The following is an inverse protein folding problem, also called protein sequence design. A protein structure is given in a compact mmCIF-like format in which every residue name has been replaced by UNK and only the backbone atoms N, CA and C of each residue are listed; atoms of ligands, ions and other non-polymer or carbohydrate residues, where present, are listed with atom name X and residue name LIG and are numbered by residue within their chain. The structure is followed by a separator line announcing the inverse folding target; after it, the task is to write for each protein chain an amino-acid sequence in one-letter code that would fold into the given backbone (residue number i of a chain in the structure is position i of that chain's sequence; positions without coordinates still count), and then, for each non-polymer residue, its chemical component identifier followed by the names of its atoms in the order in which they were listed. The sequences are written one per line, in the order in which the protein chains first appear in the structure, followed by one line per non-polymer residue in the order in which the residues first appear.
data_IF_384683482457
#
_entry.id   IF_384683482457
#
_cell.length_a   1.000
_cell.length_b   1.000
_cell.length_c   1.000
_cell.angle_alpha   90.00
_cell.angle_beta   90.00
_cell.angle_gamma   90.00
#
_symmetry.space_group_name_H-M   'P 1'
#
loop_
_entity.id
_entity.type
_entity.pdbx_description
1 polymer ?
#
# COMPACT_ATOMS: atom_id res chain seq x y z
N UNK A 1 -37.30 9.28 22.48
CA UNK A 1 -36.40 8.44 21.50
C UNK A 1 -35.83 9.06 20.51
N UNK A 2 -34.27 9.04 21.12
CA UNK A 2 -33.22 9.57 19.98
C UNK A 2 -32.69 8.80 18.73
N UNK A 3 -32.98 9.22 17.22
CA UNK A 3 -32.79 8.34 16.65
C UNK A 3 -30.67 8.38 16.99
N UNK A 4 -30.41 7.07 16.36
CA UNK A 4 -28.73 6.97 15.75
C UNK A 4 -28.52 7.35 14.66
N UNK A 5 -28.16 8.28 14.67
CA UNK A 5 -26.80 8.58 13.57
C UNK A 5 -26.39 7.46 13.16
N UNK A 6 -25.86 6.59 11.70
CA UNK A 6 -25.59 5.92 11.10
C UNK A 6 -24.00 6.96 10.57
N UNK A 7 -22.64 6.18 11.19
CA UNK A 7 -21.70 6.65 10.88
C UNK A 7 -20.97 6.40 9.94
N UNK A 8 -20.14 7.22 8.69
CA UNK A 8 -19.67 7.10 7.71
C UNK A 8 -18.96 6.15 7.96
N UNK A 9 -18.55 5.03 6.99
CA UNK A 9 -17.74 4.07 6.60
C UNK A 9 -16.34 4.40 5.91
N UNK A 10 -14.75 3.97 5.67
CA UNK A 10 -13.88 4.36 4.69
C UNK A 10 -13.60 3.22 4.24
N UNK A 11 -13.85 2.98 2.86
CA UNK A 11 -13.29 2.33 1.75
C UNK A 11 -12.29 2.23 0.99
N UNK A 12 -11.31 1.00 0.97
CA UNK A 12 -10.27 1.83 -0.18
C UNK A 12 -10.60 0.53 -0.97
N UNK A 13 -10.81 0.61 -2.34
CA UNK A 13 -10.84 -0.50 -3.43
C UNK A 13 -10.00 -0.34 -4.71
N UNK A 14 -9.34 -1.98 -4.75
CA UNK A 14 -7.95 -1.98 -5.89
C UNK A 14 -9.01 -2.78 -7.38
N UNK A 15 -8.95 -2.09 -8.16
CA UNK A 15 -9.44 -2.57 -9.37
C UNK A 15 -8.15 -3.32 -9.97
N UNK A 16 -7.64 -4.58 -10.32
CA UNK A 16 -6.63 -4.88 -11.10
C UNK A 16 -7.19 -5.41 -12.55
N UNK A 17 -6.90 -4.89 -13.65
CA UNK A 17 -7.09 -5.17 -14.52
C UNK A 17 -6.13 -5.97 -15.43
N UNK A 18 -6.27 -7.68 -15.56
CA UNK A 18 -5.24 -8.33 -16.22
C UNK A 18 -6.00 -9.57 -17.49
N UNK A 19 -5.77 -9.00 -18.30
CA UNK A 19 -5.74 -9.99 -19.54
C UNK A 19 -5.18 -10.13 -20.15
N UNK A 20 -3.76 -10.70 -20.57
CA UNK A 20 -2.75 -10.87 -21.33
C UNK A 20 -2.64 -12.98 -21.55
N UNK A 21 -3.61 -12.81 -22.66
CA UNK A 21 -3.61 -14.23 -23.36
C UNK A 21 -4.78 -14.55 -24.29
N UNK A 22 -5.94 -13.27 -24.33
CA UNK A 22 -7.21 -14.26 -24.64
C UNK A 22 -7.58 -13.43 -25.97
N UNK A 23 -7.67 -13.50 -27.56
CA UNK A 23 -7.95 -12.55 -28.51
C UNK A 23 -9.37 -11.78 -28.04
N UNK A 24 -9.43 -10.33 -27.76
CA UNK A 24 -10.04 -9.33 -27.94
C UNK A 24 -10.86 -9.50 -26.19
N UNK A 25 -10.05 -9.62 -25.58
CA UNK A 25 -10.83 -8.28 -24.40
C UNK A 25 -9.98 -7.56 -23.78
N UNK A 26 -9.04 -7.09 -24.55
CA UNK A 26 -8.42 -5.83 -24.14
C UNK A 26 -9.19 -4.17 -24.76
N UNK A 27 -10.72 -4.41 -25.16
CA UNK A 27 -11.68 -3.44 -25.14
C UNK A 27 -12.60 -3.33 -24.14
N UNK A 28 -12.69 -4.35 -22.66
CA UNK A 28 -13.56 -4.18 -21.58
C UNK A 28 -13.02 -3.14 -21.18
N UNK A 29 -13.21 -2.33 -21.15
CA UNK A 29 -13.59 -0.82 -20.27
C UNK A 29 -14.16 -0.84 -18.85
N UNK A 30 -12.86 -1.49 -18.14
CA UNK A 30 -13.92 -2.12 -16.42
C UNK A 30 -13.28 -1.52 -15.45
N UNK A 31 -13.01 0.13 -15.74
CA UNK A 31 -12.54 1.44 -15.61
C UNK A 31 -14.07 2.16 -14.40
N UNK A 32 -15.52 1.18 -14.54
CA UNK A 32 -16.49 1.85 -14.65
C UNK A 32 -17.32 1.19 -13.18
N UNK A 33 -16.77 0.18 -12.40
CA UNK A 33 -17.55 -0.51 -10.88
C UNK A 33 -17.20 0.83 -9.79
N UNK A 34 -18.07 1.97 -9.64
CA UNK A 34 -18.50 2.68 -8.59
C UNK A 34 -19.36 1.97 -7.71
N UNK A 35 -18.81 2.08 -6.96
CA UNK A 35 -19.35 1.26 -5.13
C UNK A 35 -19.25 2.75 -4.68
N UNK A 36 -21.04 3.14 -3.97
CA UNK A 36 -21.76 3.92 -3.87
C UNK A 36 -22.30 3.23 -2.11
N UNK A 37 -22.48 3.79 -0.66
CA UNK A 37 -22.51 2.96 -0.07
C UNK A 37 -24.08 2.27 -0.28
N UNK A 38 -24.11 1.18 0.70
CA UNK A 38 -24.68 -0.38 -0.42
C UNK A 38 -23.84 -0.51 -1.78
N UNK A 39 -22.96 -1.20 -1.45
CA UNK A 39 -22.06 -1.19 -2.61
C UNK A 39 -22.38 -2.06 -3.92
N UNK A 40 -23.09 -1.07 -5.27
CA UNK A 40 -23.41 -1.79 -6.56
C UNK A 40 -22.05 -1.57 -7.27
N UNK A 41 -22.12 -2.83 -8.02
CA UNK A 41 -21.54 -2.99 -8.82
C UNK A 41 -22.43 -3.04 -10.64
N UNK A 42 -21.51 -2.67 -11.15
CA UNK A 42 -21.54 -2.79 -12.78
C UNK A 42 -21.10 -3.07 -13.93
N UNK A 43 -21.05 -3.66 -14.78
CA UNK A 43 -20.29 -3.48 -16.03
C UNK A 43 -20.50 -2.20 -17.12
N UNK A 44 -19.23 -1.59 -17.17
CA UNK A 44 -19.65 -0.46 -17.97
C UNK A 44 -20.25 -0.20 -19.55
N UNK A 45 -19.69 -1.41 -20.10
CA UNK A 45 -20.11 -1.58 -21.20
C UNK A 45 -20.37 -3.38 -21.87
N UNK A 46 -21.42 -3.81 -21.33
CA UNK A 46 -21.75 -5.49 -21.69
C UNK A 46 -21.37 -5.72 -22.98
N UNK A 47 -21.08 -6.79 -23.76
CA UNK A 47 -21.08 -7.14 -25.23
C UNK A 47 -22.27 -8.07 -25.60
N UNK A 48 -23.09 -7.50 -26.47
CA UNK A 48 -23.88 -7.98 -27.21
C UNK A 48 -24.35 -9.35 -27.09
N UNK A 49 -25.05 -10.25 -26.35
CA UNK A 49 -25.14 -11.68 -26.58
C UNK A 49 -23.87 -12.46 -25.31
N UNK A 50 -23.46 -11.67 -25.08
CA UNK A 50 -22.66 -11.96 -23.30
C UNK A 50 -23.28 -11.55 -21.91
N UNK A 51 -23.85 -13.11 -21.30
CA UNK A 51 -23.89 -12.69 -19.83
C UNK A 51 -23.15 -13.19 -18.72
N UNK A 52 -23.20 -12.02 -18.08
CA UNK A 52 -22.19 -12.38 -16.91
C UNK A 52 -22.80 -12.20 -15.56
N UNK A 53 -22.25 -13.67 -14.78
CA UNK A 53 -22.49 -13.24 -13.00
C UNK A 53 -20.99 -13.17 -12.90
N UNK A 54 -21.78 -12.45 -10.99
CA UNK A 54 -20.77 -12.07 -10.23
C UNK A 54 -21.24 -13.47 -9.05
N UNK A 55 -19.79 -13.27 -8.73
CA UNK A 55 -19.32 -14.26 -7.52
C UNK A 55 -18.59 -13.69 -6.25
N UNK A 56 -19.02 -14.14 -5.23
CA UNK A 56 -18.01 -13.61 -3.85
C UNK A 56 -17.74 -14.82 -3.17
N UNK A 57 -16.52 -14.73 -2.47
CA UNK A 57 -16.49 -15.65 -1.19
C UNK A 57 -15.86 -15.14 -0.17
N UNK A 58 -16.72 -14.95 0.96
CA UNK A 58 -16.60 -14.15 2.34
C UNK A 58 -15.73 -15.42 3.20
N UNK A 59 -14.39 -14.75 3.65
CA UNK A 59 -13.55 -15.76 5.01
C UNK A 59 -13.53 -14.47 6.13
N UNK A 60 -14.47 -15.61 7.22
CA UNK A 60 -14.59 -14.48 8.31
C UNK A 60 -13.60 -14.59 8.75
N UNK A 61 -13.21 -13.73 9.66
CA UNK A 61 -11.62 -13.41 10.32
C UNK A 61 -11.35 -14.78 11.50
N UNK A 62 -12.19 -15.80 11.57
CA UNK A 62 -11.80 -16.57 12.52
C UNK A 62 -10.27 -17.95 12.27
N UNK A 63 -9.29 -17.30 12.67
CA UNK A 63 -8.03 -18.03 12.56
C UNK A 63 -8.17 -19.19 11.72
N UNK A 64 -6.59 -19.90 11.82
CA UNK A 64 -5.90 -20.49 11.00
C UNK A 64 -6.63 -21.93 10.53
N UNK A 65 -7.59 -22.08 10.52
CA UNK A 65 -8.51 -23.46 9.72
C UNK A 65 -9.31 -22.95 8.52
N UNK A 66 -8.82 -22.51 7.53
CA UNK A 66 -9.84 -22.20 6.58
C UNK A 66 -10.08 -23.95 5.74
N UNK A 67 -11.94 -24.14 6.29
CA UNK A 67 -12.38 -24.85 4.41
C UNK A 67 -12.22 -24.11 3.28
N UNK A 68 -12.35 -24.92 2.56
CA UNK A 68 -12.77 -24.31 1.34
C UNK A 68 -13.79 -23.82 1.12
N UNK A 69 -14.27 -22.59 1.12
CA UNK A 69 -15.22 -21.86 1.01
C UNK A 69 -15.42 -21.91 -0.55
N UNK A 70 -16.61 -22.41 -0.87
CA UNK A 70 -17.71 -21.55 -2.39
C UNK A 70 -17.62 -20.76 -2.54
N UNK A 71 -17.31 -20.61 -3.86
CA UNK A 71 -17.90 -18.96 -4.39
C UNK A 71 -19.48 -19.53 -4.27
N UNK A 72 -20.01 -18.00 -3.91
CA UNK A 72 -21.55 -17.57 -4.00
C UNK A 72 -22.16 -16.91 -5.42
N UNK A 73 -22.95 -17.37 -5.90
CA UNK A 73 -23.43 -16.07 -6.61
C UNK A 73 -24.05 -14.91 -6.59
N UNK A 74 -23.26 -13.58 -6.52
CA UNK A 74 -24.30 -12.41 -6.38
C UNK A 74 -25.15 -11.87 -7.20
N UNK A 75 -25.23 -12.51 -8.05
CA UNK A 75 -25.94 -12.37 -9.28
C UNK A 75 -26.59 -13.34 -10.39
N UNK A 76 -27.51 -13.88 -11.02
CA UNK A 76 -27.93 -14.04 -12.00
C UNK A 76 -27.24 -14.25 -13.40
N UNK A 77 -26.40 -15.01 -14.23
CA UNK A 77 -26.25 -14.18 -15.49
C UNK A 77 -27.06 -13.46 -16.03
N UNK A 78 -26.81 -12.28 -16.47
CA UNK A 78 -27.46 -11.66 -16.87
C UNK A 78 -26.81 -10.19 -17.91
N UNK A 79 -27.74 -9.33 -18.78
CA UNK A 79 -26.73 -8.49 -19.36
C UNK A 79 -25.97 -7.67 -18.74
N UNK A 80 -27.16 -6.74 -18.01
CA UNK A 80 -26.88 -5.67 -16.74
C UNK A 80 -25.46 -5.73 -16.27
N UNK A 81 -24.91 -7.05 -15.70
CA UNK A 81 -23.76 -7.27 -15.13
C UNK A 81 -23.70 -6.95 -13.55
N UNK A 82 -25.57 -6.02 -13.43
CA UNK A 82 -25.12 -5.57 -11.73
C UNK A 82 -25.29 -6.44 -10.81
N UNK A 83 -24.41 -5.71 -9.12
CA UNK A 83 -24.41 -6.61 -8.46
C UNK A 83 -24.91 -5.92 -7.09
N UNK A 84 -26.08 -6.08 -6.60
CA UNK A 84 -25.60 -5.34 -4.63
C UNK A 84 -25.31 -6.44 -4.05
N UNK A 85 -24.07 -6.41 -3.08
CA UNK A 85 -23.78 -7.22 -1.77
C UNK A 85 -24.07 -6.41 -0.47
N UNK A 86 -24.80 -7.05 0.48
CA UNK A 86 -24.40 -6.83 1.54
C UNK A 86 -23.12 -6.81 2.42
N UNK A 87 -22.69 -6.14 3.19
CA UNK A 87 -20.84 -6.54 3.87
C UNK A 87 -21.22 -6.63 5.54
N UNK A 88 -22.06 -6.80 5.58
CA UNK A 88 -22.33 -6.77 7.22
C UNK A 88 -21.34 -7.69 8.27
N UNK A 89 -20.70 -8.58 7.60
CA UNK A 89 -19.98 -9.81 8.40
C UNK A 89 -18.07 -9.27 8.22
N UNK A 90 -17.82 -9.03 9.65
CA UNK A 90 -16.41 -9.23 9.44
C UNK A 90 -15.22 -9.96 8.66
N UNK A 91 -14.42 -10.25 8.01
CA UNK A 91 -13.54 -10.78 7.56
C UNK A 91 -13.03 -10.14 5.74
N UNK A 92 -12.59 -11.29 4.86
CA UNK A 92 -12.50 -10.49 3.84
C UNK A 92 -13.36 -11.39 2.75
N UNK A 93 -14.07 -10.32 1.60
CA UNK A 93 -15.18 -10.59 0.85
C UNK A 93 -14.16 -10.89 -0.80
N UNK A 94 -13.43 -11.82 -0.94
CA UNK A 94 -13.11 -12.18 -2.53
C UNK A 94 -13.96 -12.06 -3.79
N UNK A 95 -14.18 -11.43 -4.54
CA UNK A 95 -15.04 -11.22 -5.84
C UNK A 95 -14.54 -11.99 -7.29
N UNK A 96 -15.56 -12.26 -7.64
CA UNK A 96 -15.00 -13.30 -9.09
C UNK A 96 -16.02 -12.78 -10.26
N UNK A 97 -15.74 -12.70 -11.40
CA UNK A 97 -16.58 -12.47 -12.27
C UNK A 97 -16.59 -14.04 -13.57
N UNK A 98 -17.69 -14.16 -13.57
CA UNK A 98 -17.78 -15.32 -14.62
C UNK A 98 -18.98 -14.55 -15.78
N UNK A 99 -18.22 -14.75 -17.44
CA UNK A 99 -19.07 -14.30 -18.27
C UNK A 99 -19.67 -15.58 -19.42
N UNK A 100 -20.28 -15.93 -19.79
CA UNK A 100 -20.82 -16.64 -20.72
C UNK A 100 -21.92 -16.35 -22.31
N UNK A 101 -21.88 -16.63 -23.47
CA UNK A 101 -22.54 -16.71 -24.26
C UNK A 101 -24.01 -16.46 -23.64
N UNK A 102 -24.79 -16.10 -24.05
CA UNK A 102 -26.25 -15.82 -23.73
C UNK A 102 -27.07 -17.41 -23.96
N UNK A 103 -27.60 -18.24 -23.58
CA UNK A 103 -28.26 -19.61 -23.87
C UNK A 103 -26.63 -20.66 -23.86
N UNK A 104 -26.11 -20.13 -23.30
CA UNK A 104 -24.90 -21.32 -23.34
C UNK A 104 -24.51 -21.69 -22.34
N UNK A 105 -24.23 -22.46 -21.78
CA UNK A 105 -23.86 -23.14 -20.27
C UNK A 105 -21.66 -22.80 -20.36
N UNK A 106 -21.76 -22.94 -21.78
CA UNK A 106 -19.92 -22.47 -21.46
C UNK A 106 -19.16 -21.24 -20.93
N UNK A 107 -18.31 -21.43 -20.36
CA UNK A 107 -18.13 -19.98 -19.26
C UNK A 107 -16.12 -19.63 -20.78
N UNK A 108 -16.72 -18.26 -20.88
CA UNK A 108 -15.98 -17.33 -21.62
C UNK A 108 -15.16 -16.91 -21.41
N UNK A 109 -15.44 -16.24 -19.58
CA UNK A 109 -14.45 -15.44 -18.97
C UNK A 109 -14.63 -16.39 -16.93
N UNK A 110 -13.60 -16.26 -16.51
CA UNK A 110 -13.94 -17.05 -14.90
C UNK A 110 -12.36 -16.38 -14.52
N UNK A 111 -12.64 -14.70 -14.06
CA UNK A 111 -11.74 -13.96 -13.65
C UNK A 111 -11.71 -13.53 -12.11
N UNK A 112 -10.54 -13.69 -11.65
CA UNK A 112 -10.47 -13.01 -10.19
C UNK A 112 -11.13 -11.48 -10.50
N UNK A 113 -11.66 -10.54 -9.46
CA UNK A 113 -12.07 -9.01 -9.61
C UNK A 113 -10.68 -8.32 -8.47
N UNK A 114 -10.88 -9.12 -7.30
CA UNK A 114 -9.71 -8.33 -6.04
C UNK A 114 -10.97 -9.00 -4.65
N UNK A 115 -10.35 -8.08 -3.84
CA UNK A 115 -10.95 -8.39 -2.46
C UNK A 115 -11.51 -7.13 -1.44
N UNK A 116 -11.98 -7.13 -0.67
CA UNK A 116 -12.47 -6.42 0.27
C UNK A 116 -12.40 -6.71 1.45
N UNK A 117 -11.41 -6.46 2.43
CA UNK A 117 -11.73 -6.52 3.78
C UNK A 117 -13.20 -5.73 5.26
N UNK A 118 -13.50 -6.13 5.45
CA UNK A 118 -14.65 -5.31 6.20
C UNK A 118 -13.90 -5.43 8.01
N UNK A 119 -13.98 -4.81 8.73
CA UNK A 119 -13.49 -4.43 9.89
C UNK A 119 -14.81 -3.58 10.78
N UNK A 120 -14.99 -4.37 11.54
CA UNK A 120 -15.78 -3.51 12.70
C UNK A 120 -15.23 -2.65 13.43
N UNK A 121 -16.19 -1.53 13.38
CA UNK A 121 -15.36 -0.23 14.53
C UNK A 121 -15.42 -0.19 15.83
N UNK A 122 -15.32 -1.45 16.30
CA UNK A 122 -15.46 -2.44 17.04
C UNK A 122 -13.70 -2.61 17.51
N UNK A 123 -13.38 -3.71 16.62
CA UNK A 123 -12.47 -4.17 15.71
C UNK A 123 -11.02 -3.42 16.02
N UNK A 124 -11.57 -2.26 15.03
CA UNK A 124 -11.06 -0.68 14.77
C UNK A 124 -10.63 -0.11 16.08
N UNK A 125 -11.43 0.43 17.09
CA UNK A 125 -11.66 0.91 18.45
C UNK A 125 -10.42 0.10 19.27
N UNK A 126 -10.82 -1.14 19.07
CA UNK A 126 -9.78 -2.16 19.69
C UNK A 126 -8.52 -1.80 19.90
N UNK A 127 -8.14 -1.97 17.98
CA UNK A 127 -6.87 -1.43 17.61
C UNK A 127 -6.36 0.02 18.09
N UNK A 128 -7.92 1.23 17.94
CA UNK A 128 -7.03 2.47 18.09
C UNK A 128 -7.68 2.75 19.30
N UNK A 129 -7.45 2.69 20.11
CA UNK A 129 -7.83 3.20 21.88
C UNK A 129 -7.77 4.56 21.85
N UNK A 130 -7.40 5.55 20.48
CA UNK A 130 -7.24 6.91 20.23
C UNK A 130 -8.28 7.07 19.43
N UNK A 131 -9.15 8.81 19.90
CA UNK A 131 -10.14 9.39 18.86
C UNK A 131 -8.62 9.94 17.81
N UNK A 132 -9.16 9.55 16.35
CA UNK A 132 -8.43 10.42 15.79
C UNK A 132 -8.85 11.83 15.46
N UNK A 133 -8.90 12.57 16.54
CA UNK A 133 -8.95 13.83 17.04
C UNK A 133 -7.81 14.56 17.28
N UNK A 134 -6.83 14.09 18.21
CA UNK A 134 -5.41 14.35 18.20
C UNK A 134 -4.71 14.56 17.10
N UNK A 135 -4.67 13.43 15.96
CA UNK A 135 -3.80 13.01 14.96
C UNK A 135 -4.80 13.55 13.64
N UNK A 136 -3.89 14.88 13.43
CA UNK A 136 -4.30 15.47 11.62
C UNK A 136 -3.79 14.68 10.86
N UNK A 137 -4.65 13.93 9.97
CA UNK A 137 -4.04 12.98 9.13
C UNK A 137 -5.01 13.85 7.45
N UNK A 138 -4.19 13.56 6.91
CA UNK A 138 -4.41 14.05 5.06
C UNK A 138 -3.95 13.47 4.17
N UNK A 139 -4.83 12.77 3.36
CA UNK A 139 -5.16 11.86 2.47
C UNK A 139 -4.64 12.57 1.04
N UNK A 140 -3.65 12.08 0.47
CA UNK A 140 -3.44 13.01 -0.51
C UNK A 140 -3.32 11.82 -1.36
N UNK A 141 -4.74 12.62 -2.32
CA UNK A 141 -4.81 11.83 -3.74
C UNK A 141 -3.45 12.29 -4.85
N UNK A 142 -3.04 11.28 -5.35
CA UNK A 142 -1.63 11.28 -6.26
C UNK A 142 -2.14 10.78 -7.43
N UNK A 143 -3.36 10.35 -8.40
CA UNK A 143 -3.83 9.38 -9.27
C UNK A 143 -2.63 10.09 -10.43
N UNK A 144 -1.91 10.74 -10.63
CA UNK A 144 -1.04 11.04 -11.40
C UNK A 144 0.00 9.95 -11.57
N UNK A 145 0.94 9.69 -10.34
CA UNK A 145 2.22 9.42 -9.68
C UNK A 145 2.07 8.04 -9.41
N UNK A 146 1.10 7.73 -9.43
CA UNK A 146 0.77 6.35 -9.53
C UNK A 146 1.44 5.37 -11.22
N UNK A 147 1.21 6.13 -12.21
CA UNK A 147 1.72 5.79 -13.21
C UNK A 147 3.10 5.87 -13.61
N UNK A 148 4.11 6.75 -12.54
CA UNK A 148 5.75 7.01 -12.38
C UNK A 148 5.88 5.49 -12.33
N UNK A 149 5.51 4.43 -11.46
CA UNK A 149 5.72 3.26 -10.84
C UNK A 149 4.91 1.78 -11.38
N UNK A 150 4.04 2.16 -12.54
CA UNK A 150 3.93 1.07 -13.91
C UNK A 150 4.86 0.18 -14.25
N UNK A 151 6.05 1.16 -14.61
CA UNK A 151 7.29 0.74 -15.66
C UNK A 151 8.07 -0.39 -14.16
N UNK A 152 8.22 -1.31 -14.03
CA UNK A 152 8.63 -2.45 -13.65
C UNK A 152 10.17 -2.91 -14.46
N UNK A 153 10.06 -2.25 -15.36
CA UNK A 153 11.02 -2.10 -16.61
C UNK A 153 11.81 -0.91 -16.44
N UNK A 154 11.95 -0.17 -15.83
CA UNK A 154 12.40 1.36 -15.15
C UNK A 154 13.03 1.21 -14.06
N UNK A 155 12.45 0.11 -13.28
CA UNK A 155 13.07 -0.34 -12.03
C UNK A 155 14.51 -1.60 -12.42
N UNK A 156 14.02 -2.43 -13.40
CA UNK A 156 15.12 -3.26 -13.17
C UNK A 156 16.20 -2.40 -14.33
N UNK A 157 16.36 -1.37 -14.60
CA UNK A 157 17.53 -0.60 -15.24
C UNK A 157 18.33 0.06 -13.63
N UNK A 158 17.93 0.28 -12.76
CA UNK A 158 18.86 0.68 -11.42
C UNK A 158 19.72 -0.46 -10.78
N UNK A 159 20.89 -0.19 -12.31
CA UNK A 159 22.16 -1.21 -11.73
C UNK A 159 22.49 -0.97 -10.46
N UNK A 160 23.04 0.88 -10.17
CA UNK A 160 23.50 1.16 -8.84
C UNK A 160 22.80 2.13 -8.18
N UNK A 161 23.12 2.66 -6.92
CA UNK A 161 22.81 3.41 -6.16
C UNK A 161 22.73 5.14 -6.94
N UNK A 162 23.83 5.23 -7.36
CA UNK A 162 23.64 6.39 -8.42
C UNK A 162 22.43 6.74 -9.13
N UNK A 163 22.19 5.44 -10.11
CA UNK A 163 20.99 5.30 -11.08
C UNK A 163 19.47 5.71 -10.38
N UNK A 164 19.41 5.06 -9.36
CA UNK A 164 18.02 5.19 -8.12
C UNK A 164 18.24 6.44 -7.83
N UNK A 165 19.36 6.73 -7.15
CA UNK A 165 19.05 8.72 -6.99
C UNK A 165 18.63 9.23 -7.93
N UNK A 166 19.48 9.21 -9.20
CA UNK A 166 18.93 9.64 -10.71
C UNK A 166 17.44 9.48 -10.91
N UNK A 167 17.09 8.26 -10.95
CA UNK A 167 15.80 8.29 -11.23
C UNK A 167 15.03 9.36 -10.26
N UNK A 168 14.87 9.23 -9.05
CA UNK A 168 14.34 9.64 -8.36
C UNK A 168 14.05 11.44 -8.58
N UNK A 169 15.08 11.80 -8.83
CA UNK A 169 15.51 12.98 -9.25
C UNK A 169 14.50 13.47 -10.57
N UNK A 170 15.25 12.83 -11.83
CA UNK A 170 14.70 12.93 -12.97
C UNK A 170 12.78 12.91 -13.13
N UNK A 171 12.39 11.76 -12.13
CA UNK A 171 10.68 11.50 -12.06
C UNK A 171 10.16 12.59 -10.92
N UNK A 172 11.26 13.56 -10.11
CA UNK A 172 10.67 14.57 -9.34
C UNK A 172 9.80 15.58 -9.93
N UNK A 173 8.49 15.40 -10.07
CA UNK A 173 7.60 16.89 -10.26
C UNK A 173 6.85 17.57 -9.30
N UNK A 174 7.44 18.36 -8.81
CA UNK A 174 7.20 18.81 -7.66
C UNK A 174 5.31 19.59 -8.09
N UNK A 175 5.05 20.32 -9.45
CA UNK A 175 3.87 20.67 -9.42
C UNK A 175 2.41 19.35 -9.32
N UNK A 176 3.15 18.18 -9.23
CA UNK A 176 1.82 16.74 -8.92
C UNK A 176 1.43 17.28 -7.04
N UNK A 177 2.26 17.55 -6.41
CA UNK A 177 1.52 17.71 -5.15
C UNK A 177 0.65 18.71 -4.82
N UNK A 178 -0.43 18.98 -3.92
CA UNK A 178 -1.00 19.82 -4.11
C UNK A 178 -0.65 20.99 -3.22
N UNK A 179 -1.61 22.16 -4.17
CA UNK A 179 -1.09 23.41 -3.37
C UNK A 179 -0.64 23.78 -1.89
N UNK A 180 -1.28 22.96 -1.15
CA UNK A 180 -1.23 22.82 0.66
C UNK A 180 0.13 22.12 0.66
N UNK A 181 0.73 21.21 -0.09
CA UNK A 181 1.94 20.28 0.79
C UNK A 181 3.26 21.35 -0.04
N UNK A 182 3.04 22.21 -1.25
CA UNK A 182 3.86 23.31 -1.91
C UNK A 182 4.25 24.06 -1.06
N UNK A 183 3.76 24.53 0.26
CA UNK A 183 4.23 25.66 1.06
C UNK A 183 5.43 24.94 2.23
N UNK A 184 5.44 23.61 2.70
CA UNK A 184 6.41 22.71 2.51
C UNK A 184 7.80 22.99 2.23
N UNK A 185 8.35 23.83 1.01
CA UNK A 185 9.37 23.85 0.60
C UNK A 185 9.42 22.83 -0.44
N UNK A 186 10.79 22.99 -1.34
CA UNK A 186 11.15 22.54 -2.13
C UNK A 186 11.94 20.83 -1.70
N UNK A 187 12.88 20.88 -0.83
CA UNK A 187 13.45 19.94 0.12
C UNK A 187 12.27 18.87 0.75
N UNK A 188 11.18 19.44 1.30
CA UNK A 188 10.59 18.38 1.89
C UNK A 188 10.00 17.71 1.14
N UNK A 189 8.88 18.62 -0.45
CA UNK A 189 8.73 17.98 -1.08
C UNK A 189 9.49 16.56 -2.07
N UNK A 190 10.47 16.95 -2.40
CA UNK A 190 11.29 16.30 -3.01
C UNK A 190 11.37 14.88 -2.12
N UNK A 191 11.70 15.04 -0.48
CA UNK A 191 11.68 13.93 0.67
C UNK A 191 10.32 13.12 0.34
N UNK A 192 9.51 13.87 0.29
CA UNK A 192 8.24 13.11 -0.20
C UNK A 192 7.80 12.15 -1.40
N UNK A 193 8.32 12.84 -2.06
CA UNK A 193 8.77 11.88 -3.65
C UNK A 193 9.52 10.82 -3.24
N UNK A 194 10.74 11.01 -2.74
CA UNK A 194 11.47 9.98 -2.79
C UNK A 194 10.87 9.19 -2.02
N UNK A 195 10.29 9.21 -0.53
CA UNK A 195 9.65 8.16 0.31
C UNK A 195 8.43 7.80 -0.49
N UNK A 196 7.81 8.34 -1.69
CA UNK A 196 6.58 7.46 -2.52
C UNK A 196 6.94 6.87 -3.11
N UNK A 197 7.97 6.96 -4.23
CA UNK A 197 8.71 6.30 -4.57
C UNK A 197 9.45 5.01 -4.70
N UNK A 198 9.93 5.02 -3.11
CA UNK A 198 11.00 3.57 -2.32
C UNK A 198 9.49 3.04 -2.06
N UNK A 199 8.29 3.92 -1.11
CA UNK A 199 7.06 2.88 -0.98
C UNK A 199 6.62 1.78 -1.98
N UNK A 200 7.02 2.46 -3.32
CA UNK A 200 6.22 1.61 -4.77
C UNK A 200 7.44 0.31 -4.75
N UNK A 201 8.70 0.09 -4.62
CA UNK A 201 9.31 -0.68 -4.95
C UNK A 201 9.21 -2.56 -4.59
N UNK A 202 8.56 -2.86 -3.59
CA UNK A 202 8.46 -3.69 -2.93
C UNK A 202 7.12 -4.33 -2.27
N UNK A 203 7.18 -5.57 -2.53
CA UNK A 203 5.88 -6.44 -1.49
C UNK A 203 6.47 -6.55 -0.31
N UNK A 204 5.44 -5.20 0.93
CA UNK A 204 5.99 -5.83 2.17
C UNK A 204 6.01 -7.31 2.72
N UNK A 205 6.65 -8.12 3.82
CA UNK A 205 6.93 -9.17 4.08
C UNK A 205 6.92 -10.00 2.73
N UNK A 206 7.21 -11.94 3.33
CA UNK A 206 7.24 -12.71 2.94
C UNK A 206 5.83 -13.37 2.45
N UNK A 207 5.44 -13.94 0.73
CA UNK A 207 4.58 -14.53 0.69
C UNK A 207 3.73 -15.70 1.19
N UNK A 208 4.83 -16.73 1.61
CA UNK A 208 4.80 -18.43 1.93
C UNK A 208 5.13 -17.59 3.62
N UNK A 209 5.94 -17.96 4.06
CA UNK A 209 6.61 -17.46 5.79
C UNK A 209 6.10 -16.12 5.97
N UNK A 210 5.24 -15.67 6.23
CA UNK A 210 4.47 -14.62 6.84
C UNK A 210 4.77 -13.80 8.29
N UNK A 211 5.53 -15.07 8.99
CA UNK A 211 5.97 -14.49 9.98
C UNK A 211 8.09 -14.59 10.23
N UNK A 212 8.18 -14.62 9.17
CA UNK A 212 9.27 -14.38 9.02
C UNK A 212 9.69 -13.49 8.84
N UNK A 213 10.96 -12.29 8.73
CA UNK A 213 11.59 -11.42 8.39
C UNK A 213 11.51 -11.69 6.84
N UNK A 214 10.66 -10.27 6.18
CA UNK A 214 10.51 -10.44 4.61
C UNK A 214 12.20 -8.97 4.37
N UNK A 215 12.89 -9.53 4.60
CA UNK A 215 13.66 -7.97 4.35
C UNK A 215 14.64 -8.75 3.16
N UNK A 216 15.12 -7.76 1.86
CA UNK A 216 15.43 -8.32 0.95
C UNK A 216 16.77 -9.25 0.67
N UNK A 217 17.61 -9.33 1.91
CA UNK A 217 18.23 -10.11 2.59
C UNK A 217 18.47 -11.59 2.88
N UNK A 218 17.35 -10.89 3.81
CA UNK A 218 16.63 -13.11 4.37
C UNK A 218 15.44 -13.09 3.76
N UNK A 219 14.66 -12.66 2.96
CA UNK A 219 13.59 -13.55 2.91
C UNK A 219 13.74 -14.58 2.16
N UNK A 220 12.42 -14.93 1.61
CA UNK A 220 11.85 -16.28 1.39
C UNK A 220 12.53 -16.67 0.26
N UNK A 221 12.56 -15.93 -0.71
CA UNK A 221 13.36 -16.30 -1.92
C UNK A 221 14.69 -16.98 -2.11
N UNK A 222 15.62 -17.23 -0.94
CA UNK A 222 16.83 -18.03 -0.98
C UNK A 222 17.85 -17.02 -1.90
N UNK A 223 17.50 -15.66 -2.34
CA UNK A 223 18.48 -15.53 -3.26
C UNK A 223 19.62 -14.77 -2.56
N UNK A 224 20.72 -15.01 -2.81
CA UNK A 224 21.78 -14.30 -2.02
C UNK A 224 22.14 -13.15 -2.55
N UNK A 225 22.00 -11.99 -1.88
CA UNK A 225 21.98 -10.49 -2.74
C UNK A 225 23.36 -10.08 -2.01
N UNK A 226 23.82 -9.39 -3.32
CA UNK A 226 25.13 -8.94 -3.47
C UNK A 226 25.87 -7.67 -3.49
N UNK A 227 25.01 -6.90 -4.34
CA UNK A 227 25.06 -5.56 -5.08
C UNK A 227 23.92 -5.37 -5.20
N UNK A 228 23.58 -3.89 -5.23
CA UNK A 228 22.33 -2.83 -5.76
C UNK A 228 21.36 -3.23 -6.21
N UNK A 229 21.93 -3.85 -7.56
CA UNK A 229 21.06 -4.15 -8.61
C UNK A 229 20.57 -5.60 -8.20
N UNK A 230 20.79 -6.62 -7.58
CA UNK A 230 20.10 -7.77 -6.91
C UNK A 230 19.36 -7.38 -5.65
N UNK A 231 19.69 -6.20 -5.29
CA UNK A 231 18.54 -5.53 -4.01
C UNK A 231 17.30 -5.20 -4.41
N UNK A 232 17.61 -4.17 -5.26
CA UNK A 232 16.58 -3.58 -6.16
C UNK A 232 15.63 -4.24 -7.16
N UNK A 233 16.18 -5.30 -7.27
CA UNK A 233 14.97 -6.24 -8.00
C UNK A 233 14.60 -7.59 -7.29
N UNK A 234 14.68 -7.38 -5.99
CA UNK A 234 13.86 -8.56 -5.35
C UNK A 234 12.39 -8.00 -5.20
N UNK A 235 11.64 -9.02 -5.16
CA UNK A 235 10.20 -9.11 -5.22
C UNK A 235 9.40 -8.51 -3.71
N UNK A 236 10.79 -8.85 -2.59
CA UNK A 236 9.74 -8.64 -1.53
C UNK A 236 11.22 -7.79 -0.60
N UNK A 237 10.30 -6.69 0.47
CA UNK A 237 11.49 -6.03 1.23
C UNK A 237 10.95 -5.98 2.88
N UNK A 238 11.47 -5.36 3.29
CA UNK A 238 10.75 -4.75 4.91
C UNK A 238 11.39 -3.34 5.14
N UNK A 239 10.75 -2.89 6.08
CA UNK A 239 10.69 -1.89 6.82
C UNK A 239 12.55 -1.20 6.77
N UNK A 240 13.36 -2.13 7.08
CA UNK A 240 14.89 -1.39 6.82
C UNK A 240 14.98 -1.53 5.39
N UNK A 241 14.92 -2.38 4.13
CA UNK A 241 15.06 -1.62 2.97
C UNK A 241 14.52 -0.49 2.68
N UNK A 242 13.46 -0.48 2.61
CA UNK A 242 12.73 1.10 1.96
C UNK A 242 13.47 2.14 3.37
N UNK A 243 13.65 1.86 4.09
CA UNK A 243 14.23 3.25 5.25
C UNK A 243 16.42 3.38 4.85
N UNK A 244 16.55 1.85 4.28
CA UNK A 244 17.88 2.48 3.62
C UNK A 244 18.06 2.98 2.43
N UNK A 245 17.03 2.98 1.90
CA UNK A 245 16.81 3.40 0.08
C UNK A 245 16.41 4.75 0.50
N UNK A 246 15.71 5.04 1.13
CA UNK A 246 15.18 6.27 1.20
C UNK A 246 16.38 7.19 2.01
N UNK A 247 17.07 6.83 3.26
CA UNK A 247 18.19 7.56 3.43
C UNK A 247 19.44 7.44 2.49
N UNK A 248 19.53 6.82 1.30
CA UNK A 248 20.01 7.01 0.90
C UNK A 248 20.10 7.89 -0.53
N UNK A 249 18.63 8.32 -0.77
CA UNK A 249 18.46 9.26 -1.74
C UNK A 249 18.75 10.45 -1.21
N UNK A 250 18.06 10.89 0.37
CA UNK A 250 18.43 12.09 1.37
C UNK A 250 19.81 12.59 1.43
N UNK A 251 20.73 11.24 1.74
CA UNK A 251 22.22 11.60 2.03
C UNK A 251 22.77 12.18 0.59
N UNK A 252 22.36 11.53 -0.86
CA UNK A 252 23.29 11.88 -1.82
C UNK A 252 22.19 13.42 -2.09
N UNK A 253 21.08 14.20 -1.59
CA UNK A 253 20.62 15.16 -1.78
C UNK A 253 20.99 16.59 -0.36
N UNK A 254 22.25 15.79 -0.12
CA UNK A 254 22.79 16.62 1.11
C UNK A 254 22.00 16.73 2.69
N UNK A 255 20.99 15.54 2.35
CA UNK A 255 19.87 16.37 3.83
C UNK A 255 20.29 15.46 4.97
N UNK A 256 20.67 15.71 5.55
CA UNK A 256 20.56 15.09 7.01
C UNK A 256 19.89 14.37 7.56
N UNK A 257 20.53 13.04 7.78
CA UNK A 257 18.71 11.96 8.22
C UNK A 257 19.55 11.32 9.56
N UNK A 258 18.88 10.55 10.11
CA UNK A 258 18.73 9.52 11.45
C UNK A 258 17.84 8.30 11.04
N UNK A 259 18.26 7.15 11.48
CA UNK A 259 16.82 6.09 11.81
C UNK A 259 16.56 6.09 13.27
N UNK A 260 15.06 6.36 13.07
CA UNK A 260 14.26 6.24 14.49
C UNK A 260 13.52 4.57 14.34
N UNK A 261 13.94 4.01 15.70
CA UNK A 261 13.84 2.25 15.57
C UNK A 261 12.34 2.17 16.16
N UNK A 262 11.70 1.52 16.34
CA UNK A 262 10.53 1.04 17.69
C UNK A 262 10.50 -0.49 17.34
N UNK A 263 9.62 -0.89 18.48
CA UNK A 263 9.53 -2.21 18.55
C UNK A 263 9.20 -3.08 16.94
N UNK A 264 9.94 -3.62 16.37
CA UNK A 264 9.78 -4.07 14.67
C UNK A 264 9.67 -3.43 13.95
N UNK A 265 10.01 -1.81 14.20
CA UNK A 265 9.88 -0.90 12.44
C UNK A 265 10.93 0.26 12.75
N UNK A 266 11.07 0.73 11.55
CA UNK A 266 12.11 1.66 11.81
C UNK A 266 11.37 2.99 10.58
N UNK A 267 11.92 4.74 10.70
CA UNK A 267 11.52 5.77 10.14
C UNK A 267 12.56 6.06 9.76
N UNK A 268 12.37 6.97 8.61
CA UNK A 268 13.96 8.01 8.55
C UNK A 268 13.51 9.45 8.95
N UNK A 269 13.77 9.44 10.15
CA UNK A 269 14.05 11.37 10.32
C UNK A 269 15.20 12.32 9.53
N UNK A 270 14.29 13.60 8.68
CA UNK A 270 15.19 14.44 7.79
C UNK A 270 15.39 15.94 8.58
N UNK A 271 16.75 16.42 8.39
CA UNK A 271 16.64 17.65 9.01
C UNK A 271 16.65 18.79 7.59
N UNK A 272 15.17 19.60 7.56
CA UNK A 272 14.87 20.37 6.65
C UNK A 272 14.34 21.63 6.70
N UNK A 273 15.24 22.84 6.38
CA UNK A 273 15.30 24.32 6.80
C UNK A 273 15.09 24.48 8.62
N UNK A 274 15.91 23.11 9.29
CA UNK A 274 15.89 23.38 10.67
C UNK A 274 14.52 22.68 11.03
N UNK A 275 14.01 22.13 10.46
CA UNK A 275 12.65 21.52 11.16
C UNK A 275 13.01 19.90 10.69
N UNK A 276 12.90 18.82 11.94
CA UNK A 276 12.34 18.01 11.61
C UNK A 276 11.21 17.28 11.23
N UNK A 277 11.06 16.25 9.71
CA UNK A 277 10.37 15.83 9.29
C UNK A 277 10.84 13.99 9.46
N UNK A 278 9.55 13.23 9.96
CA UNK A 278 10.03 11.51 9.72
C UNK A 278 9.41 11.32 8.55
N UNK A 279 10.04 10.01 7.78
CA UNK A 279 9.09 9.46 6.81
C UNK A 279 9.52 7.83 6.90
N UNK A 280 8.33 7.93 7.08
CA UNK A 280 8.10 6.28 6.64
C UNK A 280 7.83 5.48 5.13
N UNK A 281 9.00 5.07 4.94
CA UNK A 281 8.83 4.43 3.15
C UNK A 281 7.86 3.37 2.81
N UNK A 282 7.81 2.39 4.41
CA UNK A 282 6.71 1.78 4.24
C UNK A 282 5.76 1.56 4.20
N UNK A 283 5.06 2.07 4.78
CA UNK A 283 3.59 2.67 5.03
C UNK A 283 3.03 3.77 4.60
N UNK A 284 4.18 4.44 3.81
CA UNK A 284 3.57 5.70 2.95
C UNK A 284 3.52 6.71 3.90
N UNK A 285 4.21 7.01 4.76
CA UNK A 285 3.76 8.27 5.89
C UNK A 285 4.58 9.43 6.03
N UNK A 286 4.44 10.56 5.62
CA UNK A 286 5.36 11.61 6.35
C UNK A 286 4.63 12.46 7.84
N UNK A 287 5.32 12.47 8.54
CA UNK A 287 5.41 13.52 10.19
C UNK A 287 5.92 14.27 9.87
N UNK A 288 5.00 15.72 10.10
CA UNK A 288 5.32 17.15 10.32
C UNK A 288 5.71 17.46 11.75
N UNK A 289 7.41 17.14 12.08
CA UNK A 289 7.67 17.94 13.61
C UNK A 289 8.53 16.48 13.76
N UNK A 290 8.14 15.24 13.48
CA UNK A 290 9.08 14.13 13.60
C UNK A 290 8.16 13.40 14.37
N UNK A 291 8.94 11.83 14.72
CA UNK A 291 8.27 10.77 15.33
C UNK A 291 8.02 11.42 17.23
N UNK A 292 9.06 12.31 17.39
CA UNK A 292 8.81 12.04 18.97
C UNK A 292 7.85 13.47 18.97
N UNK A 293 7.72 14.60 18.08
CA UNK A 293 6.69 15.21 18.09
C UNK A 293 5.23 14.56 18.30
N UNK A 294 5.03 13.56 17.19
CA UNK A 294 3.84 13.12 17.13
C UNK A 294 3.56 11.98 18.06
N UNK A 295 4.65 11.83 19.27
CA UNK A 295 4.10 10.73 20.09
C UNK A 295 3.87 11.74 21.39
N UNK A 296 4.66 12.46 21.42
CA UNK A 296 4.53 13.10 22.74
C UNK A 296 3.44 14.19 22.85
N UNK A 297 3.08 15.51 21.70
CA UNK A 297 2.75 16.20 21.91
C UNK A 297 1.59 16.37 20.89
N UNK A 298 1.51 15.77 20.13
CA UNK A 298 0.54 15.07 19.16
C UNK A 298 0.49 16.68 18.43
N UNK A 299 0.90 17.35 18.11
CA UNK A 299 1.16 18.72 17.32
C UNK A 299 1.12 18.90 16.20
N UNK A 300 2.08 17.97 15.89
CA UNK A 300 2.30 16.93 14.38
C UNK A 300 1.06 16.75 13.75
N UNK A 301 0.93 16.68 12.05
CA UNK A 301 0.11 16.49 11.41
C UNK A 301 0.70 15.23 10.16
N UNK A 302 -0.19 14.06 10.23
CA UNK A 302 0.61 13.21 9.30
C UNK A 302 0.01 13.26 8.14
N UNK A 303 0.96 12.99 6.94
CA UNK A 303 0.35 12.97 5.60
C UNK A 303 0.18 11.87 4.84
N UNK A 304 -0.85 11.01 4.35
CA UNK A 304 -0.87 9.51 4.38
C UNK A 304 -1.02 9.82 3.13
N UNK A 305 -0.30 9.03 2.41
CA UNK A 305 -0.11 9.07 0.67
C UNK A 305 -1.11 7.70 0.80
N UNK A 306 -1.28 7.63 -0.89
CA UNK A 306 -1.84 6.08 -1.36
C UNK A 306 -0.85 5.25 -1.56
N UNK A 307 -1.26 3.73 -0.90
CA UNK A 307 0.15 2.93 -1.07
C UNK A 307 -0.20 2.36 -2.77
N UNK A 308 0.53 2.87 -3.33
CA UNK A 308 0.82 2.46 -4.87
C UNK A 308 1.06 1.13 -5.08
N UNK A 309 1.60 -0.26 -4.09
CA UNK A 309 1.81 -1.03 -4.38
C UNK A 309 0.47 -1.79 -3.78
N UNK A 310 -0.31 -0.94 -3.26
CA UNK A 310 -1.70 -1.92 -3.19
C UNK A 310 -2.64 -1.46 -4.00
N UNK A 311 -2.97 -0.23 -4.68
CA UNK A 311 -3.60 0.10 -5.40
C UNK A 311 -3.52 -0.30 -7.26
N UNK A 312 -2.31 -0.59 -7.62
CA UNK A 312 -2.03 -0.89 -8.65
C UNK A 312 -2.15 -2.65 -9.42
N UNK A 313 -2.95 -2.81 -8.27
CA UNK A 313 -3.23 -4.40 -8.91
C UNK A 313 -2.52 -5.49 -9.16
N UNK A 314 -1.19 -4.89 -8.64
CA UNK A 314 -0.33 -6.06 -8.79
C UNK A 314 -0.21 -6.88 -7.97
N UNK A 315 0.36 -8.21 -8.22
CA UNK A 315 0.27 -9.58 -7.83
C UNK A 315 1.32 -9.93 -6.74
N UNK A 316 1.78 -8.55 -6.40
CA UNK A 316 2.32 -8.38 -5.01
C UNK A 316 1.50 -7.86 -4.15
N UNK A 317 0.45 -7.73 -3.88
CA UNK A 317 -0.98 -7.27 -2.91
C UNK A 317 -0.41 -8.01 -1.26
N UNK A 318 0.53 -7.14 -1.10
CA UNK A 318 0.24 -7.57 0.40
C UNK A 318 -0.79 -6.94 1.16
N UNK A 319 -1.83 -8.03 1.58
CA UNK A 319 -3.10 -7.44 2.64
C UNK A 319 -2.65 -7.47 3.65
N UNK A 320 -1.48 -7.60 4.04
CA UNK A 320 -0.50 -7.30 5.52
C UNK A 320 0.00 -5.67 5.36
N UNK A 321 0.04 -5.04 4.68
CA UNK A 321 0.81 -4.12 4.39
C UNK A 321 -0.62 -2.72 4.90
N UNK A 322 -1.72 -2.65 4.61
CA UNK A 322 -2.78 -1.91 5.22
C UNK A 322 -2.86 -2.16 6.43
N UNK A 323 -3.38 -3.28 6.55
CA UNK A 323 -3.26 -3.65 8.14
C UNK A 323 -2.14 -3.70 8.84
N UNK A 324 -1.14 -3.12 8.73
CA UNK A 324 0.13 -3.00 9.67
C UNK A 324 0.32 -1.54 9.66
N UNK A 325 0.13 -0.98 8.36
CA UNK A 325 -0.17 0.62 8.27
C UNK A 325 -1.05 1.33 9.92
N UNK A 326 -2.36 0.61 9.66
CA UNK A 326 -3.25 0.80 10.85
C UNK A 326 -2.58 0.36 12.30
N UNK A 327 -2.12 -0.79 12.27
CA UNK A 327 -1.14 -1.08 13.28
C UNK A 327 -0.14 -0.07 14.08
N UNK A 328 0.38 0.67 12.82
CA UNK A 328 1.18 1.55 13.09
C UNK A 328 0.94 3.21 13.44
N UNK A 329 -0.54 3.37 13.29
CA UNK A 329 -1.25 4.29 13.66
C UNK A 329 -1.65 4.37 14.88
N UNK A 330 -2.53 3.09 15.28
CA UNK A 330 -2.85 2.40 16.33
C UNK A 330 -1.49 2.78 17.27
N UNK A 331 -0.53 2.10 17.33
CA UNK A 331 0.74 2.26 18.09
C UNK A 331 1.26 3.81 18.01
N UNK A 332 1.21 4.49 17.37
CA UNK A 332 1.47 6.18 17.46
C UNK A 332 0.58 6.64 18.40
N UNK A 333 -0.52 6.34 18.62
CA UNK A 333 -1.47 7.03 19.33
C UNK A 333 -1.04 6.46 21.05
N UNK A 334 -0.69 5.27 21.13
CA UNK A 334 -0.14 4.43 22.23
C UNK A 334 1.22 5.17 23.42
N UNK A 335 1.95 5.29 22.35
CA UNK A 335 3.44 4.92 22.31
C UNK A 335 3.64 6.31 23.25
N UNK A 336 5.22 6.10 23.94
CA UNK A 336 5.93 7.18 24.09
C UNK A 336 7.02 7.17 23.77
N UNK A 337 8.00 8.67 23.92
CA UNK A 337 8.77 9.02 23.58
C UNK A 337 10.06 8.14 24.10
N UNK A 338 10.03 7.37 24.95
CA UNK A 338 10.89 6.61 25.80
C UNK A 338 10.82 4.84 24.50
N UNK A 339 9.76 4.75 23.89
CA UNK A 339 9.75 3.64 22.89
C UNK A 339 10.24 4.03 21.66
N UNK A 340 11.27 5.13 21.48
CA UNK A 340 11.63 5.38 20.31
C UNK A 340 12.91 5.14 20.67
N UNK A 341 13.67 4.08 19.95
CA UNK A 341 15.31 4.36 19.85
C UNK A 341 15.79 4.97 18.80
N UNK A 342 17.24 5.54 18.88
CA UNK A 342 18.31 5.90 17.61
C UNK A 342 19.35 4.87 17.45
N UNK A 343 19.00 3.62 17.75
CA UNK A 343 19.60 2.66 17.62
C UNK A 343 19.10 1.66 17.12
N UNK A 344 19.81 0.59 16.58
CA UNK A 344 19.67 -0.42 15.53
C UNK A 344 19.74 -1.48 16.57
N UNK A 345 18.05 -2.61 16.60
CA UNK A 345 18.62 -3.50 17.69
C UNK A 345 18.97 -4.56 16.64
N UNK A 346 19.84 -4.86 16.05
CA UNK A 346 20.54 -5.72 15.43
C UNK A 346 21.75 -4.88 14.32
N UNK A 347 22.23 -5.92 13.18
CA UNK A 347 23.26 -5.22 12.65
C UNK A 347 22.71 -5.21 11.56
N UNK A 348 21.37 -5.82 10.75
CA UNK A 348 20.98 -6.31 10.04
C UNK A 348 20.80 -4.99 9.13
N UNK A 349 20.37 -3.20 9.59
CA UNK A 349 20.41 -2.13 9.57
C UNK A 349 22.10 -2.34 8.09
N UNK A 350 22.87 -2.36 9.00
CA UNK A 350 24.00 -2.19 8.84
C UNK A 350 24.76 -2.34 7.62
N UNK A 351 24.33 -4.29 7.21
CA UNK A 351 24.44 -5.06 6.44
C UNK A 351 23.87 -4.73 5.35
N UNK A 352 22.51 -4.36 5.40
CA UNK A 352 21.49 -3.18 4.15
C UNK A 352 22.44 -2.31 3.57
N UNK A 353 22.78 -1.03 4.45
CA UNK A 353 23.56 -0.10 4.12
C UNK A 353 24.85 -0.22 3.18
N UNK A 354 25.52 -1.49 3.80
CA UNK A 354 26.68 -1.90 2.90
C UNK A 354 26.49 -2.17 1.79
N UNK A 355 25.67 -2.45 1.34
CA UNK A 355 24.92 -2.71 -0.02
C UNK A 355 24.90 -1.35 -0.69
N UNK A 356 23.29 -0.62 0.06
CA UNK A 356 23.28 0.35 -0.44
C UNK A 356 23.64 1.43 -1.05
N UNK A 357 25.34 1.35 -0.10
CA UNK A 357 25.80 2.65 -0.23
C UNK A 357 27.39 1.83 -0.68
N UNK A 358 27.18 0.77 -0.91
CA UNK A 358 28.60 0.10 -1.42
C UNK A 358 29.34 0.82 -3.14
N UNK A 359 28.53 1.63 -3.41
CA UNK A 359 28.79 2.62 -4.69
C UNK A 359 29.22 4.04 -4.49
N UNK A 360 30.37 4.33 -4.36
CA UNK A 360 31.22 5.89 -3.91
C UNK A 360 31.50 6.07 -5.32
#
# INVERSE_FOLDING_TARGET
MRKLLVCAAIFFISFAAYASSLPKIADLDLGGVRLEGTERGRVAAPEDGVEYQFLMRYRPDAGEQKPEISWTPLSDYSRDGAFSVDLNGRGIYDFHIQARKSGSTEKIINAYLGQIEVTSEAALSRLTFYSSRDVKSYSVAIDDYLGIFSHKEAMAALATGPDFYKFVVDTYQPRLFPESLRELGTEALFSIHAMNTVAALYHYGNFQNKEALGCVIENESGQRIRNFSEFTRSEIGCCYDYAALLAYVLHRRGIKYEYRYIPGHVFVDAQIAGKTYTFDPTVNIAYVGGIEDAVSDRTGYLLLFPLAAAEMGNRYESADLPIFRRKLLAWLGLASVDDISKEAPSDLMAKIEAIVFADK
#
